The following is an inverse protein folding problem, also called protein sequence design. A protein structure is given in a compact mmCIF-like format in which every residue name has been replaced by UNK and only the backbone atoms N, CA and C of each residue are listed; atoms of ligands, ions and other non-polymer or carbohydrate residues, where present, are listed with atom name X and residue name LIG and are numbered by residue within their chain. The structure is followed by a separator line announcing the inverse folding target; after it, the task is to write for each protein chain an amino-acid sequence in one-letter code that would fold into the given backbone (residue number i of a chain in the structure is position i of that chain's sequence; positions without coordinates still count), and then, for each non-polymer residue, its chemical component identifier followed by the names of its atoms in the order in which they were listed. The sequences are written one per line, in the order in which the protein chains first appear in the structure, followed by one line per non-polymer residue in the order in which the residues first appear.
data_IF_897671562799
#
_entry.id   IF_897671562799
#
_cell.length_a   1.000
_cell.length_b   1.000
_cell.length_c   1.000
_cell.angle_alpha   90.00
_cell.angle_beta   90.00
_cell.angle_gamma   90.00
#
_symmetry.space_group_name_H-M   'P 1'
#
loop_
_entity.id
_entity.type
_entity.pdbx_description
1 polymer ?
#
# COMPACT_ATOMS: atom_id res chain seq x y z
N UNK A 1 -26.32 6.35 -6.04
CA UNK A 1 -26.32 7.02 -5.37
C UNK A 1 -25.48 6.84 -4.18
N UNK A 2 -24.21 7.43 -3.55
CA UNK A 2 -23.83 9.05 -3.62
C UNK A 2 -23.42 8.48 -2.69
N UNK A 3 -22.13 9.20 -2.02
CA UNK A 3 -21.17 9.95 -0.90
C UNK A 3 -19.77 10.34 -0.95
N UNK A 4 -19.51 10.96 -2.22
CA UNK A 4 -18.27 11.45 -1.96
C UNK A 4 -18.03 12.36 -0.87
N UNK A 5 -17.51 11.86 0.65
CA UNK A 5 -17.07 12.31 1.70
C UNK A 5 -15.75 12.75 0.88
N UNK A 6 -15.43 14.66 1.11
CA UNK A 6 -14.17 15.09 0.59
C UNK A 6 -14.24 15.67 2.10
N UNK A 7 -12.71 15.80 2.84
CA UNK A 7 -12.54 16.14 3.87
C UNK A 7 -10.75 16.19 4.22
N UNK A 8 -9.94 16.92 4.18
CA UNK A 8 -9.83 18.11 4.22
C UNK A 8 -8.20 18.61 3.96
N UNK A 9 -8.10 19.90 3.08
CA UNK A 9 -6.82 19.84 3.23
C UNK A 9 -6.30 20.47 4.22
N UNK A 10 -5.00 20.14 4.40
CA UNK A 10 -4.39 20.00 4.93
C UNK A 10 -2.85 21.65 4.23
N UNK A 11 -3.03 22.33 4.85
CA UNK A 11 -2.36 23.80 4.64
C UNK A 11 -0.76 23.43 4.29
N UNK A 12 -0.61 23.99 2.78
CA UNK A 12 0.65 24.14 2.58
C UNK A 12 0.54 24.61 0.95
N UNK A 13 0.89 25.76 0.36
CA UNK A 13 1.00 25.77 -0.97
C UNK A 13 2.36 25.19 -1.75
N UNK A 14 1.80 24.23 -1.86
CA UNK A 14 2.85 23.45 -2.76
C UNK A 14 2.82 21.81 -2.85
N UNK A 15 2.58 21.62 -3.88
CA UNK A 15 1.70 19.88 -4.36
C UNK A 15 1.19 19.19 -3.77
N UNK A 16 -0.11 18.49 -4.28
CA UNK A 16 -0.92 17.54 -3.56
C UNK A 16 -0.02 16.41 -2.90
N UNK A 17 -0.35 16.18 -1.58
CA UNK A 17 0.04 15.25 -0.88
C UNK A 17 -0.16 14.02 -1.49
N UNK A 18 0.99 12.84 -0.69
CA UNK A 18 0.76 11.46 -1.95
C UNK A 18 0.80 10.45 -0.81
N UNK A 19 0.86 9.45 -0.84
CA UNK A 19 1.29 8.11 -0.31
C UNK A 19 2.42 8.12 -0.49
N UNK A 20 3.55 7.51 -0.07
CA UNK A 20 4.82 7.27 -0.14
C UNK A 20 5.46 5.75 -0.91
N UNK A 21 4.10 4.83 -0.57
CA UNK A 21 4.04 4.08 -0.68
C UNK A 21 3.98 3.31 -2.69
N UNK A 22 2.20 4.21 -2.58
CA UNK A 22 1.19 3.85 -3.71
C UNK A 22 0.84 5.41 -4.49
N UNK A 23 1.68 6.06 -4.05
CA UNK A 23 1.78 7.33 -4.96
C UNK A 23 0.15 7.83 -5.02
N UNK A 24 -1.15 6.94 -4.00
CA UNK A 24 -2.57 7.72 -3.84
C UNK A 24 -2.32 9.34 -3.66
N UNK A 25 -3.06 9.94 -4.01
CA UNK A 25 -3.39 11.35 -3.68
C UNK A 25 -4.82 11.65 -2.75
N UNK A 26 -5.40 10.37 -3.02
CA UNK A 26 -6.97 10.15 -2.19
C UNK A 26 -6.76 8.98 -1.29
N UNK A 27 -7.51 9.47 -0.22
CA UNK A 27 -7.67 8.71 1.27
C UNK A 27 -8.66 9.25 2.42
N UNK A 28 -9.22 8.59 2.60
CA UNK A 28 -10.16 8.78 3.99
C UNK A 28 -9.28 9.54 5.13
N UNK A 29 -8.03 8.64 5.65
CA UNK A 29 -7.18 8.89 6.58
C UNK A 29 -5.48 9.04 6.19
N UNK A 30 -4.73 10.44 6.69
CA UNK A 30 -3.15 9.97 6.62
C UNK A 30 -2.78 9.48 7.26
N UNK A 31 -1.77 8.11 7.36
CA UNK A 31 -1.16 7.78 8.40
C UNK A 31 0.34 8.10 8.40
N UNK A 32 0.72 7.38 9.91
CA UNK A 32 2.64 7.73 10.03
C UNK A 32 3.13 6.48 8.97
N UNK A 33 3.99 6.91 8.28
CA UNK A 33 5.09 5.69 7.65
C UNK A 33 6.51 5.53 8.30
N UNK A 34 7.17 5.08 7.21
CA UNK A 34 8.87 5.56 7.36
C UNK A 34 9.36 7.01 7.26
N UNK A 35 8.76 7.46 6.99
CA UNK A 35 9.24 8.73 6.28
C UNK A 35 8.90 9.92 7.42
N UNK A 36 7.70 9.65 8.46
CA UNK A 36 6.86 10.06 9.46
C UNK A 36 5.62 10.82 9.49
N UNK A 37 4.72 11.15 10.07
CA UNK A 37 3.57 11.70 10.10
C UNK A 37 2.67 11.64 8.65
N UNK A 38 1.77 11.27 8.62
CA UNK A 38 0.75 11.60 7.10
C UNK A 38 1.19 11.07 5.93
N UNK A 39 2.41 10.48 5.66
CA UNK A 39 2.98 9.66 4.66
C UNK A 39 2.39 8.76 4.06
N UNK A 40 1.40 8.15 4.26
CA UNK A 40 0.94 6.78 3.96
C UNK A 40 -0.55 7.08 3.95
N UNK A 41 -0.83 6.55 2.70
CA UNK A 41 -2.71 6.35 2.93
C UNK A 41 -2.99 5.40 4.17
N UNK A 42 -4.56 5.44 4.47
CA UNK A 42 -4.98 4.29 4.88
C UNK A 42 -4.66 3.35 4.71
N UNK A 43 -5.01 2.20 3.44
CA UNK A 43 -4.79 0.96 3.65
C UNK A 43 -3.18 0.97 3.45
N UNK A 44 -2.45 1.37 3.08
CA UNK A 44 -0.98 1.09 2.90
C UNK A 44 -0.84 1.44 4.63
N UNK A 45 -0.76 2.90 6.05
CA UNK A 45 -0.63 2.75 6.80
C UNK A 45 -1.34 1.73 7.74
N UNK A 46 -2.12 1.22 7.55
CA UNK A 46 -2.74 -0.11 8.24
C UNK A 46 -1.75 -1.21 8.41
N UNK A 47 -1.36 -1.45 6.91
CA UNK A 47 -0.22 -2.54 6.32
C UNK A 47 1.07 -2.13 7.25
N UNK A 48 1.40 -1.42 7.09
CA UNK A 48 2.48 -0.70 7.45
C UNK A 48 2.99 -1.05 9.29
N UNK A 49 2.23 -0.13 9.85
CA UNK A 49 1.98 -0.69 11.55
C UNK A 49 1.92 -2.16 11.97
N UNK A 50 1.31 -2.74 11.26
CA UNK A 50 1.62 -4.38 11.30
C UNK A 50 2.42 -5.08 10.52
N UNK A 51 3.54 -4.20 9.75
CA UNK A 51 4.86 -4.65 9.19
C UNK A 51 4.52 -6.37 8.19
N UNK A 52 3.05 -5.52 7.99
CA UNK A 52 2.71 -6.35 6.68
C UNK A 52 2.50 -5.65 4.77
N UNK A 53 3.50 -4.32 5.05
CA UNK A 53 3.75 -3.34 4.03
C UNK A 53 4.57 -4.19 3.18
N UNK A 54 3.99 -5.13 2.49
CA UNK A 54 5.31 -5.62 1.19
C UNK A 54 4.99 -4.80 -0.31
N UNK A 55 6.43 -4.76 -1.03
CA UNK A 55 6.37 -4.15 -2.51
C UNK A 55 5.29 -4.38 -3.24
N UNK A 56 4.81 -5.79 -3.46
CA UNK A 56 3.59 -6.82 -3.53
C UNK A 56 2.50 -5.97 -3.61
N UNK A 57 2.47 -5.23 -2.06
CA UNK A 57 0.90 -4.91 -2.04
C UNK A 57 0.45 -3.97 -2.86
N UNK A 58 -0.22 -3.59 -3.34
CA UNK A 58 -1.20 -2.46 -3.84
C UNK A 58 -2.55 -2.02 -3.50
N UNK A 59 -3.34 -1.30 -3.04
CA UNK A 59 -4.78 -0.98 -3.36
C UNK A 59 -5.02 -0.80 -4.61
N UNK A 60 -5.60 -1.19 -5.33
CA UNK A 60 -6.52 -1.95 -6.45
C UNK A 60 -6.63 -0.40 -7.44
N UNK A 61 -7.08 0.36 -6.65
CA UNK A 61 -7.79 1.88 -7.05
C UNK A 61 -6.24 2.83 -7.10
N UNK A 62 -5.01 2.38 -6.61
CA UNK A 62 -3.84 3.23 -6.35
C UNK A 62 -3.10 3.46 -8.22
N UNK A 63 -2.58 4.72 -8.22
CA UNK A 63 -1.99 5.19 -9.24
C UNK A 63 -1.25 4.39 -10.48
N UNK A 64 -0.49 3.43 -9.31
CA UNK A 64 0.77 2.87 -9.45
C UNK A 64 0.25 1.19 -9.09
N UNK A 65 -0.68 0.88 -9.38
CA UNK A 65 -1.29 -0.54 -9.72
C UNK A 65 -0.91 -1.25 -10.72
N UNK A 66 -0.10 -2.12 -11.19
CA UNK A 66 0.28 -3.12 -12.04
C UNK A 66 -0.61 -4.42 -11.89
N UNK A 67 -1.29 -4.94 -12.19
CA UNK A 67 -2.28 -6.47 -11.81
C UNK A 67 -0.89 -7.87 -12.14
N UNK A 68 0.13 -7.71 -12.60
CA UNK A 68 1.05 -9.05 -12.54
C UNK A 68 1.94 -8.79 -11.60
N UNK A 69 2.59 -7.50 -11.43
CA UNK A 69 3.15 -6.67 -10.18
C UNK A 69 2.58 -7.00 -8.90
N UNK A 70 1.35 -6.70 -8.91
CA UNK A 70 0.91 -6.16 -7.99
C UNK A 70 -0.56 -6.87 -7.14
N UNK A 71 -0.56 -6.85 -5.69
CA UNK A 71 -2.38 -7.09 -5.43
C UNK A 71 -2.90 -6.39 -4.28
N UNK A 72 -4.18 -6.50 -4.25
CA UNK A 72 -4.68 -5.60 -2.61
C UNK A 72 -4.85 -6.99 -1.95
N UNK A 73 -4.79 -8.05 -2.24
CA UNK A 73 -5.25 -9.39 -1.02
C UNK A 73 -3.56 -9.77 -0.65
N UNK A 74 -4.06 -9.85 0.63
CA UNK A 74 -2.43 -10.48 1.80
C UNK A 74 -1.82 -11.56 1.49
N UNK A 75 -3.24 -12.70 0.84
CA UNK A 75 -2.79 -13.93 0.72
C UNK A 75 -2.40 -14.43 -0.87
N UNK A 76 -2.66 -13.33 -1.96
CA UNK A 76 -1.99 -13.13 -2.75
C UNK A 76 -0.85 -12.72 -3.16
N UNK A 77 -0.41 -11.79 -2.02
CA UNK A 77 0.98 -11.20 -1.67
C UNK A 77 1.62 -12.37 -1.33
N UNK A 78 1.48 -13.20 -0.51
CA UNK A 78 2.19 -14.04 0.27
C UNK A 78 2.47 -15.32 -0.67
N UNK A 79 1.58 -15.77 -1.53
CA UNK A 79 1.76 -16.81 -2.51
C UNK A 79 2.72 -16.09 -3.65
N UNK A 80 2.51 -15.06 -4.13
CA UNK A 80 3.68 -14.48 -5.35
C UNK A 80 5.27 -14.59 -4.50
N UNK A 81 5.23 -14.22 -3.22
CA UNK A 81 6.84 -15.00 -2.62
C UNK A 81 7.49 -16.07 -3.05
N UNK A 82 5.52 -16.63 -2.09
CA UNK A 82 6.32 -18.35 -2.33
C UNK A 82 7.35 -18.66 -3.53
N UNK A 83 6.13 -18.40 -4.52
CA UNK A 83 6.54 -18.81 -6.03
C UNK A 83 7.60 -18.11 -6.26
N UNK A 84 8.34 -17.11 -5.91
CA UNK A 84 9.52 -16.55 -6.37
C UNK A 84 10.87 -17.21 -5.20
N UNK A 85 10.66 -18.25 -4.33
CA UNK A 85 11.31 -18.80 -3.60
C UNK A 85 11.85 -20.22 -4.37
N UNK A 86 13.22 -20.29 -4.60
CA UNK A 86 13.63 -21.89 -5.22
C UNK A 86 13.40 -22.56 -4.61
N UNK A 87 12.77 -23.48 -5.12
CA UNK A 87 12.32 -24.93 -4.56
C UNK A 87 13.29 -25.90 -4.03
N UNK A 88 14.38 -25.47 -3.75
CA UNK A 88 15.87 -26.20 -3.44
C UNK A 88 15.79 -26.32 -1.61
N UNK A 89 14.78 -25.99 -0.94
CA UNK A 89 14.48 -25.36 0.38
C UNK A 89 14.26 -27.22 0.73
N UNK A 90 13.44 -27.83 0.10
CA UNK A 90 12.55 -28.57 0.67
C UNK A 90 12.44 -30.23 0.53
N UNK A 91 14.44 -30.57 0.37
CA UNK A 91 14.49 -32.15 0.37
C UNK A 91 15.65 -31.43 1.41
N UNK A 92 15.29 -31.83 2.45
CA UNK A 92 16.55 -32.64 3.58
C UNK A 92 15.68 -33.50 4.61
N UNK A 93 15.73 -34.16 4.49
CA UNK A 93 15.24 -35.27 5.98
C UNK A 93 13.95 -35.53 6.47
#
# INVERSE_FOLDING_TARGET
MGSSKQDSLGSGIGQPRRCTHCLSQRTPQWRAGPLGPKTLCNACGVRFKSGRLLPEYRPAKSPTFVSYKHSNSHKKVMEMRMSVLPSSIIHSE
#
